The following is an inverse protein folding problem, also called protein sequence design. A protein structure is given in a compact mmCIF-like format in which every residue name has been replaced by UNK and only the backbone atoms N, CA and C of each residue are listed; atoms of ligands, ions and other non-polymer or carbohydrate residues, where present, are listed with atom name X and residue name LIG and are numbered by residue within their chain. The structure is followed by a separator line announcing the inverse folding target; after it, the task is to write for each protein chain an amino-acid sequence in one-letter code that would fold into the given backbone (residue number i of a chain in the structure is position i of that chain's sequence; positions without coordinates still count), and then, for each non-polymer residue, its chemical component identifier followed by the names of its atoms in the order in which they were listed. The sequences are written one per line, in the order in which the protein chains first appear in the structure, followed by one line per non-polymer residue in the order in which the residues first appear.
data_IF_532788756226
#
_entry.id   IF_532788756226
#
_cell.length_a   1.000
_cell.length_b   1.000
_cell.length_c   1.000
_cell.angle_alpha   90.00
_cell.angle_beta   90.00
_cell.angle_gamma   90.00
#
_symmetry.space_group_name_H-M   'P 1'
#
loop_
_entity.id
_entity.type
_entity.pdbx_description
1 polymer ?
#
# COMPACT_ATOMS: atom_id res chain seq x y z
N UNK A 1 24.02 9.03 53.93
CA UNK A 1 24.16 9.50 52.74
C UNK A 1 23.94 8.88 51.40
N UNK A 2 22.88 7.83 51.45
CA UNK A 2 23.20 6.96 50.16
C UNK A 2 21.48 6.41 49.78
N UNK A 3 21.12 6.84 48.82
CA UNK A 3 20.12 6.72 48.53
C UNK A 3 19.08 6.93 46.77
N UNK A 4 20.27 7.13 46.13
CA UNK A 4 20.40 7.20 44.66
C UNK A 4 21.12 6.48 44.19
N UNK A 5 20.61 4.98 44.04
CA UNK A 5 21.48 4.02 42.89
C UNK A 5 20.37 3.42 42.80
N UNK A 6 19.02 3.16 42.64
CA UNK A 6 17.84 2.05 42.52
C UNK A 6 16.84 2.52 41.58
N UNK A 7 16.94 3.75 40.73
CA UNK A 7 15.81 4.11 39.92
C UNK A 7 16.23 4.04 38.47
N UNK A 8 17.26 3.78 37.99
CA UNK A 8 18.22 4.48 36.87
C UNK A 8 17.28 2.65 35.95
N UNK A 9 17.82 2.26 37.11
CA UNK A 9 17.44 0.01 36.77
C UNK A 9 16.42 -0.06 36.09
N UNK A 10 15.20 0.29 36.08
CA UNK A 10 13.81 0.23 35.96
C UNK A 10 13.06 1.05 35.05
N UNK A 11 13.93 1.99 34.17
CA UNK A 11 13.52 2.45 32.83
C UNK A 11 14.18 2.55 31.88
N UNK A 12 15.22 1.26 31.34
CA UNK A 12 15.80 1.00 30.52
C UNK A 12 15.13 -0.44 29.86
N UNK A 13 14.24 -1.12 30.31
CA UNK A 13 13.30 -2.24 30.19
C UNK A 13 12.34 -2.13 29.42
N UNK A 14 11.79 -0.87 29.25
CA UNK A 14 10.34 -0.45 29.02
C UNK A 14 10.63 -0.20 27.34
N UNK A 15 11.95 -0.02 27.15
CA UNK A 15 12.20 -0.03 25.58
C UNK A 15 12.53 -0.92 24.35
N UNK A 16 12.65 -2.29 25.39
CA UNK A 16 12.90 -3.20 24.50
C UNK A 16 11.60 -4.31 23.94
N UNK A 17 10.40 -4.46 24.44
CA UNK A 17 9.83 -5.24 24.11
C UNK A 17 7.75 -5.16 23.99
N UNK A 18 7.88 -4.01 23.81
CA UNK A 18 6.40 -3.67 22.94
C UNK A 18 6.48 -4.06 21.60
N UNK A 19 6.47 -4.85 21.15
CA UNK A 19 6.23 -5.53 19.63
C UNK A 19 5.74 -4.14 19.13
N UNK A 20 6.49 -3.51 18.12
CA UNK A 20 6.01 -2.50 17.34
C UNK A 20 4.72 -3.24 16.21
N UNK A 21 3.41 -3.28 16.76
CA UNK A 21 2.76 -3.77 15.97
C UNK A 21 2.62 -3.20 14.81
N UNK A 22 3.03 -4.21 13.50
CA UNK A 22 3.11 -3.10 12.77
C UNK A 22 4.48 -3.67 11.62
N UNK A 23 5.67 -4.11 12.74
CA UNK A 23 6.68 -4.48 12.47
C UNK A 23 6.62 -6.21 11.84
N UNK A 24 5.60 -7.17 11.93
CA UNK A 24 5.91 -8.45 11.24
C UNK A 24 6.22 -8.25 9.71
N UNK A 25 6.70 -8.62 9.46
CA UNK A 25 8.08 -9.20 8.33
C UNK A 25 7.21 -10.08 7.31
N UNK A 26 5.73 -9.69 6.81
CA UNK A 26 5.05 -9.90 6.31
C UNK A 26 3.93 -8.93 5.85
N UNK A 27 2.92 -9.23 4.54
CA UNK A 27 2.39 -8.36 4.14
C UNK A 27 0.59 -7.81 4.58
N UNK A 28 0.42 -8.26 6.07
CA UNK A 28 -0.32 -7.87 6.43
C UNK A 28 -0.23 -7.11 7.62
N UNK A 29 -1.16 -6.10 7.85
CA UNK A 29 -1.61 -4.83 7.94
C UNK A 29 -3.35 -4.29 7.85
N UNK A 30 -2.80 -2.96 9.05
CA UNK A 30 -4.01 -2.80 8.72
C UNK A 30 -4.29 -1.35 8.06
N UNK A 31 -3.55 -0.76 7.90
CA UNK A 31 -3.42 0.84 6.95
C UNK A 31 -1.84 0.14 5.63
N UNK A 32 -2.74 0.58 4.44
CA UNK A 32 -1.91 0.87 3.15
C UNK A 32 -2.51 1.90 2.20
N UNK A 33 -1.28 2.42 1.40
CA UNK A 33 -1.81 3.26 0.39
C UNK A 33 -0.72 2.56 -0.68
N UNK A 34 -1.52 2.43 -1.63
CA UNK A 34 -1.16 1.99 -3.23
C UNK A 34 -1.72 3.04 -4.54
N UNK A 35 -1.47 2.88 -5.63
CA UNK A 35 -1.91 3.55 -6.51
C UNK A 35 -1.70 2.42 -8.11
N UNK A 36 -2.14 2.59 -9.05
CA UNK A 36 -1.88 2.20 -10.63
C UNK A 36 -1.45 2.88 -11.51
N UNK A 37 -0.53 2.29 -11.99
CA UNK A 37 0.23 3.05 -13.37
C UNK A 37 -0.40 2.96 -14.26
N UNK A 38 -0.24 4.24 -15.14
CA UNK A 38 -0.94 4.07 -16.69
C UNK A 38 -0.73 2.75 -17.30
N UNK A 39 -1.04 2.34 -17.70
CA UNK A 39 -0.66 1.32 -19.24
C UNK A 39 -1.58 2.37 -20.77
N UNK A 40 -0.82 2.05 -21.73
CA UNK A 40 -1.13 2.77 -22.85
C UNK A 40 -2.07 1.68 -23.63
N UNK A 41 -2.68 0.83 -22.87
CA UNK A 41 -3.69 -0.09 -23.47
C UNK A 41 -4.85 0.50 -22.57
N UNK A 42 -6.13 0.98 -23.47
CA UNK A 42 -7.26 1.27 -22.36
C UNK A 42 -8.49 0.24 -22.29
N UNK A 43 -8.03 -0.52 -22.47
CA UNK A 43 -9.05 -1.75 -21.87
C UNK A 43 -8.51 -2.82 -20.73
N UNK A 44 -7.34 -1.61 -20.36
CA UNK A 44 -7.19 -2.28 -18.46
C UNK A 44 -8.39 -1.75 -17.67
N UNK A 45 -8.62 -3.00 -16.41
CA UNK A 45 -9.52 -2.60 -15.74
C UNK A 45 -8.21 -2.68 -14.40
N UNK A 46 -8.43 -1.68 -13.60
CA UNK A 46 -7.29 -1.83 -12.07
C UNK A 46 -8.59 -1.98 -11.08
N UNK A 47 -8.26 -3.14 -10.37
CA UNK A 47 -8.57 -3.74 -9.51
C UNK A 47 -7.96 -4.25 -7.67
N UNK A 48 -8.76 -3.38 -6.47
CA UNK A 48 -8.05 -3.34 -5.38
C UNK A 48 -8.78 -4.97 -5.00
N UNK A 49 -7.73 -6.05 -4.53
CA UNK A 49 -8.27 -7.06 -4.07
C UNK A 49 -7.64 -7.04 -2.34
N UNK A 50 -8.82 -7.55 -1.28
CA UNK A 50 -8.83 -7.38 0.40
C UNK A 50 -8.99 -8.61 0.67
N UNK A 51 -8.43 -9.14 1.30
CA UNK A 51 -8.46 -10.51 1.87
C UNK A 51 -8.39 -10.29 3.41
N UNK A 52 -9.00 -10.81 4.11
CA UNK A 52 -8.80 -11.21 5.48
C UNK A 52 -9.37 -12.29 6.59
N UNK A 53 -7.99 -12.57 7.07
CA UNK A 53 -7.86 -13.71 7.77
C UNK A 53 -9.25 -13.67 8.95
N UNK A 54 -9.48 -12.78 9.69
CA UNK A 54 -10.50 -12.41 10.73
C UNK A 54 -11.65 -11.63 10.34
N UNK A 55 -12.61 -11.51 10.72
CA UNK A 55 -13.50 -10.75 10.62
C UNK A 55 -13.49 -9.17 10.92
N UNK A 56 -13.31 -8.51 9.71
CA UNK A 56 -13.36 -7.27 10.02
C UNK A 56 -14.05 -5.64 9.54
N UNK A 57 -13.95 -4.77 9.44
CA UNK A 57 -14.33 -3.97 9.10
C UNK A 57 -13.08 -3.28 8.00
N UNK A 58 -13.80 -2.76 6.85
CA UNK A 58 -12.44 -2.15 5.99
C UNK A 58 -13.16 -0.60 5.05
N UNK A 59 -12.54 -0.16 5.72
CA UNK A 59 -12.77 1.35 4.26
C UNK A 59 -12.06 1.21 3.31
N UNK A 60 -12.14 1.84 2.38
CA UNK A 60 -11.30 2.13 0.61
C UNK A 60 -11.63 3.34 0.62
N UNK A 61 -10.69 4.06 0.04
CA UNK A 61 -11.09 5.67 -0.16
C UNK A 61 -10.38 5.45 -1.47
N UNK A 62 -10.56 5.90 -2.47
CA UNK A 62 -10.28 5.95 -4.28
C UNK A 62 -9.92 7.82 -4.00
N UNK A 63 -8.61 8.43 -3.36
CA UNK A 63 -8.82 10.10 -3.47
C UNK A 63 -9.33 10.53 -4.65
N UNK A 64 -8.88 10.13 -5.86
CA UNK A 64 -9.52 10.29 -7.55
C UNK A 64 -10.72 10.78 -7.39
N UNK A 65 -11.50 10.27 -6.81
CA UNK A 65 -12.77 10.17 -7.03
C UNK A 65 -13.64 11.18 -5.84
N UNK A 66 -12.82 10.94 -4.69
CA UNK A 66 -13.23 10.84 -3.30
C UNK A 66 -14.63 10.03 -2.86
N UNK A 67 -14.39 8.82 -3.78
CA UNK A 67 -15.31 7.81 -3.21
C UNK A 67 -14.77 6.76 -2.09
N UNK A 68 -16.02 6.29 -1.30
CA UNK A 68 -15.75 5.83 -0.42
C UNK A 68 -16.46 4.85 0.27
N UNK A 69 -15.73 3.21 0.06
CA UNK A 69 -16.25 2.02 0.69
C UNK A 69 -16.41 1.45 1.74
N UNK A 70 -17.49 1.13 2.16
CA UNK A 70 -17.11 0.48 3.73
C UNK A 70 -17.66 -0.94 3.83
N UNK A 71 -16.96 -2.08 4.00
CA UNK A 71 -17.29 -3.72 4.20
C UNK A 71 -17.25 -4.19 5.30
N UNK A 72 -17.63 -4.67 5.93
CA UNK A 72 -17.51 -6.10 7.03
C UNK A 72 -17.03 -7.25 6.24
N UNK A 73 -15.98 -7.79 6.05
CA UNK A 73 -15.17 -8.47 5.28
C UNK A 73 -15.32 -9.57 6.14
N UNK A 74 -15.64 -10.90 5.95
CA UNK A 74 -15.55 -12.06 7.08
C UNK A 74 -14.35 -12.83 6.78
N UNK A 75 -14.32 -13.73 8.04
CA UNK A 75 -12.54 -14.18 7.44
C UNK A 75 -12.68 -15.31 6.15
N UNK A 76 -11.70 -15.48 6.17
CA UNK A 76 -11.60 -16.56 4.82
C UNK A 76 -11.86 -16.03 3.32
N UNK A 77 -12.34 -14.36 3.43
CA UNK A 77 -12.98 -14.09 2.02
C UNK A 77 -11.73 -12.94 1.75
N UNK A 78 -12.54 -12.74 0.37
CA UNK A 78 -12.06 -10.90 -0.05
C UNK A 78 -12.93 -10.67 -1.14
N UNK A 79 -12.69 -9.20 -0.84
CA UNK A 79 -13.62 -7.96 -1.40
C UNK A 79 -12.71 -7.57 -2.83
N UNK A 80 -13.26 -7.36 -3.88
CA UNK A 80 -12.69 -6.66 -5.12
C UNK A 80 -13.39 -5.45 -5.37
N UNK A 81 -12.80 -4.18 -5.55
CA UNK A 81 -12.68 -2.93 -6.38
C UNK A 81 -12.70 -2.32 -7.34
N UNK A 82 -13.55 -2.32 -8.61
CA UNK A 82 -12.38 -1.39 -9.15
C UNK A 82 -11.88 -0.05 -9.45
N UNK A 83 -11.15 0.37 -9.56
CA UNK A 83 -10.61 1.70 -9.69
C UNK A 83 -10.58 2.11 -11.13
N UNK A 84 -11.20 2.83 -11.25
CA UNK A 84 -10.99 3.22 -12.98
C UNK A 84 -9.56 4.94 -13.37
N UNK A 85 -9.45 5.27 -12.16
CA UNK A 85 -8.36 6.67 -12.04
C UNK A 85 -6.89 5.54 -12.91
N UNK A 86 -6.39 6.49 -13.31
CA UNK A 86 -5.03 5.67 -14.09
C UNK A 86 -3.76 7.46 -13.24
N UNK A 87 -2.72 6.91 -13.36
CA UNK A 87 -1.59 7.30 -12.86
C UNK A 87 -0.68 7.04 -14.47
N UNK A 88 -0.48 8.21 -15.13
CA UNK A 88 0.79 8.91 -15.57
C UNK A 88 1.53 9.04 -15.20
N UNK A 89 2.80 8.43 -15.41
CA UNK A 89 4.26 8.63 -15.29
C UNK A 89 4.34 9.81 -15.41
N UNK A 90 4.79 10.84 -14.28
CA UNK A 90 5.26 12.40 -13.97
C UNK A 90 6.92 12.15 -13.90
N UNK A 91 7.58 13.42 -14.45
CA UNK A 91 9.30 13.43 -13.61
C UNK A 91 9.36 13.40 -12.80
N UNK A 92 10.27 12.64 -12.43
CA UNK A 92 10.68 12.46 -10.59
C UNK A 92 10.17 14.13 -9.79
N UNK A 93 10.06 13.23 -8.80
CA UNK A 93 9.76 14.34 -7.31
C UNK A 93 8.42 15.34 -7.76
N UNK A 94 7.64 14.92 -8.38
CA UNK A 94 6.05 15.44 -8.47
C UNK A 94 4.94 14.90 -7.72
N UNK A 95 4.60 15.28 -6.47
CA UNK A 95 3.41 15.08 -5.85
C UNK A 95 2.32 14.86 -6.58
N UNK A 96 1.86 13.74 -6.81
CA UNK A 96 0.80 13.69 -7.92
C UNK A 96 -0.67 13.55 -6.42
N UNK A 97 -1.34 14.77 -6.11
CA UNK A 97 -2.36 14.38 -5.14
C UNK A 97 -3.55 14.12 -5.31
N UNK A 98 -3.87 13.03 -4.59
CA UNK A 98 -5.69 12.38 -4.60
C UNK A 98 -5.03 11.39 -6.00
N UNK A 99 -4.20 10.82 -6.03
CA UNK A 99 -4.12 9.81 -6.66
C UNK A 99 -4.03 8.22 -5.91
N UNK A 100 -4.32 8.40 -4.72
CA UNK A 100 -3.48 7.10 -4.06
C UNK A 100 -5.23 6.23 -3.74
N UNK A 101 -5.13 4.72 -3.61
CA UNK A 101 -6.24 4.03 -2.68
C UNK A 101 -5.60 4.28 -1.53
N UNK A 102 -6.34 4.59 -0.61
CA UNK A 102 -5.85 4.15 0.72
C UNK A 102 -7.00 3.00 1.12
N UNK A 103 -6.32 1.95 1.77
CA UNK A 103 -7.23 0.81 2.86
C UNK A 103 -6.99 0.87 4.23
N UNK A 104 -8.00 1.17 4.85
CA UNK A 104 -7.83 0.78 6.48
C UNK A 104 -8.34 0.12 7.04
N UNK A 105 -8.32 -0.43 7.74
CA UNK A 105 -9.11 -2.05 8.46
C UNK A 105 -8.95 -2.30 10.14
N UNK A 106 -10.13 -2.18 10.77
CA UNK A 106 -9.60 -2.41 11.90
C UNK A 106 -8.95 -3.87 12.50
N UNK A 107 -8.86 -5.06 11.52
CA UNK A 107 -7.96 -6.07 12.02
C UNK A 107 -6.77 -6.51 10.26
N UNK A 108 -6.11 -7.21 10.65
CA UNK A 108 -4.55 -7.69 9.98
C UNK A 108 -5.21 -8.05 8.53
N UNK A 109 -5.58 -7.32 7.25
CA UNK A 109 -5.92 -7.73 5.93
C UNK A 109 -4.83 -7.86 5.18
N UNK A 110 -4.90 -8.45 3.92
CA UNK A 110 -3.77 -8.64 2.99
C UNK A 110 -4.25 -7.93 1.77
N UNK A 111 -3.29 -6.67 1.22
CA UNK A 111 -3.86 -5.81 -0.06
C UNK A 111 -3.54 -6.28 -1.11
N UNK A 112 -4.17 -6.62 -2.54
CA UNK A 112 -3.19 -6.74 -3.76
C UNK A 112 -4.02 -5.67 -4.68
N UNK A 113 -3.11 -5.17 -5.83
CA UNK A 113 -3.53 -4.42 -6.85
C UNK A 113 -3.14 -5.67 -7.48
N UNK A 114 -4.35 -5.41 -8.71
CA UNK A 114 -4.33 -5.89 -10.06
C UNK A 114 -4.96 -5.32 -11.37
N UNK A 115 -3.44 -5.11 -12.22
CA UNK A 115 -4.49 -4.55 -13.31
C UNK A 115 -4.58 -5.60 -14.76
N UNK A 116 -5.97 -5.93 -15.02
CA UNK A 116 -6.05 -6.78 -15.72
C UNK A 116 -6.65 -6.18 -17.08
N UNK A 117 -6.50 -7.16 -18.06
CA UNK A 117 -7.05 -6.70 -19.82
C UNK A 117 -7.88 -8.51 -19.92
N UNK A 118 -8.09 -8.41 -21.33
CA UNK A 118 -9.20 -9.19 -21.85
C UNK A 118 -7.78 -10.09 -22.21
N UNK A 119 -6.83 -9.98 -22.42
CA UNK A 119 -5.51 -11.19 -22.52
C UNK A 119 -4.32 -11.75 -21.29
N UNK A 120 -4.42 -10.68 -20.90
CA UNK A 120 -3.28 -10.58 -19.76
C UNK A 120 -3.27 -9.92 -18.49
N UNK A 121 -2.91 -10.28 -17.57
CA UNK A 121 -2.83 -9.38 -16.13
C UNK A 121 -1.82 -9.39 -15.18
N UNK A 122 -1.79 -8.07 -14.38
CA UNK A 122 -0.49 -7.87 -13.75
C UNK A 122 -0.86 -8.15 -12.14
N UNK A 123 0.09 -8.13 -11.17
CA UNK A 123 -0.82 -7.70 -9.83
C UNK A 123 0.55 -7.77 -8.89
N UNK A 124 0.22 -6.88 -8.03
CA UNK A 124 1.36 -6.51 -7.17
C UNK A 124 1.14 -6.83 -5.65
N UNK A 125 1.80 -6.94 -4.51
CA UNK A 125 1.27 -6.65 -3.41
C UNK A 125 1.40 -5.55 -2.51
N UNK A 126 0.66 -5.21 -2.08
CA UNK A 126 0.64 -3.94 -1.33
C UNK A 126 1.49 -4.46 0.06
N UNK A 127 2.51 -3.36 0.18
CA UNK A 127 3.06 -3.31 1.74
C UNK A 127 2.13 -1.86 2.61
N UNK A 128 2.15 -2.55 4.24
CA UNK A 128 1.10 -1.80 5.07
C UNK A 128 2.33 -0.76 5.07
N UNK A 129 1.66 0.45 5.54
CA UNK A 129 2.49 1.83 5.43
C UNK A 129 3.95 1.97 6.79
N UNK A 130 3.28 0.76 8.07
CA UNK A 130 3.83 0.75 9.11
C UNK A 130 5.36 -0.18 8.58
N UNK A 131 4.82 -0.99 7.34
CA UNK A 131 6.33 -1.86 6.57
C UNK A 131 7.73 -0.87 5.79
N UNK A 132 6.37 0.48 4.74
CA UNK A 132 7.05 1.57 4.08
C UNK A 132 7.89 2.22 5.34
N UNK A 133 8.67 2.28 4.87
CA UNK A 133 9.93 3.37 4.74
C UNK A 133 8.97 5.25 4.96
N UNK A 134 9.93 6.03 5.26
CA UNK A 134 9.23 7.10 4.93
C UNK A 134 9.40 7.48 3.50
N UNK A 135 9.69 6.76 2.73
CA UNK A 135 10.09 6.93 0.83
C UNK A 135 10.02 5.51 0.77
N UNK A 136 8.81 5.51 -0.61
CA UNK A 136 9.35 4.15 -1.29
C UNK A 136 9.64 4.03 -2.56
N UNK A 137 10.39 3.62 -3.48
CA UNK A 137 10.66 3.51 -5.08
C UNK A 137 9.98 3.05 -5.67
N UNK A 138 9.22 3.08 -6.50
CA UNK A 138 8.66 2.33 -7.50
C UNK A 138 9.26 1.94 -8.73
N UNK A 139 9.64 1.15 -9.58
CA UNK A 139 10.10 1.34 -10.75
C UNK A 139 9.35 0.77 -11.88
N UNK A 140 9.24 1.88 -12.90
CA UNK A 140 8.64 1.60 -14.09
C UNK A 140 9.37 1.31 -15.32
N UNK A 141 9.37 0.58 -16.44
CA UNK A 141 9.57 0.82 -17.69
C UNK A 141 8.37 1.34 -18.84
N UNK A 142 8.72 2.32 -19.41
CA UNK A 142 7.77 3.06 -20.62
C UNK A 142 8.49 2.02 -21.51
N UNK A 143 7.78 1.28 -22.17
CA UNK A 143 7.60 0.90 -23.65
C UNK A 143 7.62 1.56 -25.09
N UNK A 144 8.34 2.40 -25.32
CA UNK A 144 8.17 3.35 -25.98
C UNK A 144 8.15 2.61 -27.40
N UNK A 145 7.33 1.94 -27.74
CA UNK A 145 7.53 1.35 -29.18
C UNK A 145 8.70 1.01 -30.05
N UNK A 146 9.28 -0.30 -29.68
CA UNK A 146 10.41 -0.89 -29.82
C UNK A 146 11.41 -1.66 -28.99
N UNK A 147 11.95 -2.84 -29.92
CA UNK A 147 12.51 -3.31 -29.23
C UNK A 147 13.77 -2.72 -28.82
N UNK A 148 14.15 -1.69 -28.49
CA UNK A 148 15.79 -1.15 -27.64
C UNK A 148 15.46 -0.03 -26.73
N UNK A 149 15.91 0.42 -25.49
CA UNK A 149 16.02 1.11 -24.24
C UNK A 149 14.92 0.94 -23.18
N UNK A 150 15.09 0.34 -22.72
CA UNK A 150 14.24 0.40 -21.37
C UNK A 150 14.44 1.92 -20.61
N UNK A 151 13.74 2.89 -20.89
CA UNK A 151 13.86 3.77 -19.68
C UNK A 151 13.26 3.39 -18.07
N UNK A 152 14.41 3.24 -17.61
CA UNK A 152 13.91 2.99 -16.04
C UNK A 152 13.12 4.19 -15.59
N UNK A 153 12.04 4.25 -14.79
CA UNK A 153 11.56 5.43 -14.18
C UNK A 153 11.63 5.17 -12.63
N UNK A 154 12.48 5.78 -12.12
CA UNK A 154 12.42 5.78 -10.81
C UNK A 154 11.65 6.70 -9.87
N UNK A 155 10.66 6.48 -9.31
CA UNK A 155 9.77 7.08 -8.76
C UNK A 155 9.75 7.42 -7.10
N UNK A 156 9.37 7.80 -6.79
CA UNK A 156 10.22 8.19 -5.36
C UNK A 156 8.75 8.37 -4.79
N UNK A 157 8.13 7.66 -3.82
CA UNK A 157 6.51 7.79 -3.20
C UNK A 157 6.68 8.43 -1.66
N UNK A 158 6.33 9.28 -1.42
CA UNK A 158 6.36 9.66 0.06
C UNK A 158 4.89 9.02 0.85
N UNK A 159 4.50 7.84 1.81
CA UNK A 159 3.53 7.68 2.46
C UNK A 159 4.01 8.87 3.67
N UNK A 160 2.65 9.85 3.19
CA UNK A 160 2.44 10.74 4.39
C UNK A 160 1.43 9.89 5.85
#
# INVERSE_FOLDING_TARGET
MVKILTTIGTFLIILFMTPIKGLDRDHWGTHFVLTFLAYHDTDIKNEVVITAREQCNVSVIFHGTNIEHFIELAAGKSQIYTYDDIITLEPFHQVLPKKAVSVESSRSVSVFGMSRSKKYGDGFLALPTLGLGTEYITVNCNSTGGCEYHDIHISKCIAM
#
